data_IF_710347267188
#
_entry.id   IF_710347267188
#
_cell.length_a   1.000
_cell.length_b   1.000
_cell.length_c   1.000
_cell.angle_alpha   90.00
_cell.angle_beta   90.00
_cell.angle_gamma   90.00
#
_symmetry.space_group_name_H-M   'P 1'
#
loop_
_entity.id
_entity.type
_entity.pdbx_description
1 polymer ?
#
# COMPACT_ATOMS: atom_id res chain seq x y z
N UNK A 1 18.75 67.39 12.10
CA UNK A 1 19.88 68.07 11.42
C UNK A 1 19.51 69.15 12.18
N UNK A 2 21.40 69.47 12.47
CA UNK A 2 21.75 71.05 13.38
C UNK A 2 21.48 72.07 11.73
N UNK A 3 20.91 73.39 11.70
CA UNK A 3 20.13 74.39 11.20
C UNK A 3 21.67 75.36 11.56
N UNK A 4 23.00 75.73 10.77
CA UNK A 4 23.80 76.70 10.92
C UNK A 4 23.13 77.92 10.61
N UNK A 5 22.69 78.93 11.45
CA UNK A 5 22.65 80.28 11.02
C UNK A 5 23.81 81.18 11.26
N UNK A 6 23.81 82.18 9.59
CA UNK A 6 25.21 82.59 9.86
C UNK A 6 24.05 84.17 9.36
N UNK A 7 24.63 85.07 10.24
CA UNK A 7 24.30 86.09 9.04
C UNK A 7 25.31 86.56 8.50
N UNK A 8 24.48 87.39 6.89
CA UNK A 8 25.23 88.04 6.01
C UNK A 8 26.30 89.25 6.29
N UNK A 9 25.94 89.90 7.24
CA UNK A 9 27.25 90.62 7.84
C UNK A 9 27.35 90.82 9.03
N UNK A 10 28.68 90.70 9.32
CA UNK A 10 29.31 90.57 10.61
C UNK A 10 29.91 91.95 11.18
N UNK A 11 29.74 92.54 12.05
CA UNK A 11 30.56 93.53 12.72
C UNK A 11 32.16 93.20 12.96
N UNK A 12 32.42 94.34 12.31
CA UNK A 12 34.44 94.44 12.29
C UNK A 12 34.42 95.22 14.07
N UNK A 13 33.80 95.11 14.81
CA UNK A 13 33.60 96.00 16.14
C UNK A 13 33.49 94.57 17.21
N UNK A 14 34.95 94.25 17.96
CA UNK A 14 34.84 92.94 18.92
C UNK A 14 33.96 93.15 19.70
N UNK A 15 33.46 91.73 20.17
CA UNK A 15 32.18 91.78 21.27
C UNK A 15 32.44 92.43 22.40
N UNK A 16 33.23 92.70 22.70
CA UNK A 16 34.13 93.84 24.34
C UNK A 16 34.34 95.12 24.23
N UNK A 17 34.07 95.74 24.86
CA UNK A 17 34.37 97.34 24.93
C UNK A 17 33.40 98.65 24.52
N UNK A 18 32.14 98.48 23.85
CA UNK A 18 31.56 99.59 23.94
C UNK A 18 30.29 99.84 24.76
N UNK A 19 30.64 100.79 25.43
CA UNK A 19 29.37 100.82 26.79
C UNK A 19 28.07 101.22 26.29
N UNK A 20 27.93 101.25 25.05
CA UNK A 20 27.12 102.06 24.64
C UNK A 20 25.95 101.21 23.59
N UNK A 21 26.38 99.90 24.00
CA UNK A 21 25.59 98.57 24.02
C UNK A 21 25.61 97.62 24.74
N UNK A 22 24.56 96.64 24.65
CA UNK A 22 24.33 95.75 25.67
C UNK A 22 26.03 95.11 25.45
N UNK A 23 26.29 94.88 27.06
CA UNK A 23 27.65 93.67 26.81
C UNK A 23 27.13 92.56 27.76
N UNK A 24 28.11 91.25 27.33
CA UNK A 24 28.67 91.24 25.89
C UNK A 24 28.15 91.07 25.00
N UNK A 25 28.49 91.64 23.75
CA UNK A 25 27.79 91.35 22.02
C UNK A 25 28.06 89.48 21.91
N UNK A 26 27.16 89.30 21.20
CA UNK A 26 26.33 88.21 20.59
C UNK A 26 26.79 88.18 18.99
N UNK A 27 26.30 89.65 18.57
CA UNK A 27 26.59 89.82 17.22
C UNK A 27 26.89 89.31 15.84
N UNK A 28 28.14 88.69 16.01
CA UNK A 28 29.22 87.78 15.28
C UNK A 28 28.95 86.09 15.85
N UNK A 29 28.20 85.99 16.66
CA UNK A 29 28.39 84.81 16.92
C UNK A 29 27.99 83.70 16.51
N UNK A 30 28.20 82.57 16.12
CA UNK A 30 27.37 81.44 15.45
C UNK A 30 25.71 81.02 16.25
N UNK A 31 24.78 80.79 15.50
CA UNK A 31 23.43 80.82 15.85
C UNK A 31 23.17 79.02 15.46
N UNK A 32 23.24 78.61 16.59
CA UNK A 32 22.70 77.07 16.65
C UNK A 32 21.46 76.56 16.98
N UNK A 33 20.54 76.35 15.46
CA UNK A 33 19.42 76.07 15.76
C UNK A 33 18.44 74.84 16.30
N UNK A 34 18.43 73.82 17.43
CA UNK A 34 18.35 73.61 18.00
C UNK A 34 16.65 72.90 18.14
N UNK A 35 15.98 72.07 17.45
CA UNK A 35 14.72 71.75 17.29
C UNK A 35 14.20 71.01 16.32
N UNK A 36 13.24 70.35 16.31
CA UNK A 36 12.78 69.83 15.12
C UNK A 36 11.74 70.00 13.78
N UNK A 37 11.83 70.23 12.82
CA UNK A 37 11.15 70.50 11.60
C UNK A 37 9.91 70.27 11.79
N UNK A 38 8.52 71.33 12.02
CA UNK A 38 7.41 71.16 12.17
C UNK A 38 6.68 70.15 10.91
N UNK A 39 5.71 69.11 11.28
CA UNK A 39 5.34 68.19 10.25
C UNK A 39 4.58 69.15 8.98
N UNK A 40 3.96 70.37 9.16
CA UNK A 40 3.48 71.35 8.53
C UNK A 40 4.38 71.70 6.84
N UNK A 41 5.88 71.67 7.54
CA UNK A 41 6.55 71.96 6.52
C UNK A 41 7.59 70.31 6.34
N UNK A 42 6.58 69.33 6.36
CA UNK A 42 7.65 67.92 5.44
C UNK A 42 8.76 67.22 6.94
N UNK A 43 8.51 67.87 8.05
CA UNK A 43 9.54 67.50 9.12
C UNK A 43 8.82 66.18 9.90
N UNK A 44 9.57 65.67 10.36
CA UNK A 44 8.94 64.56 11.55
C UNK A 44 7.92 64.69 12.60
N UNK A 45 8.17 66.10 13.16
CA UNK A 45 8.29 66.71 14.58
C UNK A 45 8.79 66.11 15.73
N UNK A 46 9.62 65.09 15.10
CA UNK A 46 10.54 64.54 16.26
C UNK A 46 11.70 64.28 16.36
N UNK A 47 12.58 64.38 17.46
CA UNK A 47 13.86 64.94 17.87
C UNK A 47 14.47 63.83 17.45
N UNK A 48 14.12 62.18 17.87
CA UNK A 48 15.06 60.98 16.99
C UNK A 48 13.87 60.20 17.02
N UNK A 49 14.05 59.38 15.92
CA UNK A 49 13.20 58.10 15.69
C UNK A 49 13.87 56.78 15.60
N UNK A 50 13.76 55.69 16.36
CA UNK A 50 14.83 54.49 15.90
C UNK A 50 13.35 53.81 15.59
N UNK A 51 13.91 52.54 14.76
CA UNK A 51 13.35 51.69 14.53
C UNK A 51 12.69 51.80 13.22
N UNK A 52 11.28 51.33 12.76
CA UNK A 52 10.42 51.52 11.89
C UNK A 52 9.64 52.77 11.86
N UNK A 53 9.38 53.79 10.66
CA UNK A 53 9.05 54.83 11.16
C UNK A 53 8.02 54.73 10.05
N UNK A 54 6.55 55.26 10.23
CA UNK A 54 5.55 55.43 9.43
C UNK A 54 5.03 56.95 9.17
N UNK A 55 5.14 56.93 7.69
CA UNK A 55 4.14 58.52 7.53
C UNK A 55 3.29 58.58 8.13
N UNK A 56 2.32 59.44 8.73
CA UNK A 56 1.64 59.87 9.28
C UNK A 56 0.34 61.39 8.53
N UNK A 57 0.72 60.86 7.28
CA UNK A 57 0.15 62.25 6.89
C UNK A 57 0.68 63.99 7.01
N UNK A 58 -0.02 64.94 7.63
CA UNK A 58 -0.14 65.84 8.41
C UNK A 58 0.51 65.80 10.05
N UNK A 59 0.46 64.70 10.60
CA UNK A 59 0.86 64.45 12.17
C UNK A 59 2.56 63.90 12.10
N UNK A 60 2.47 64.00 13.74
CA UNK A 60 3.99 63.41 13.96
C UNK A 60 3.67 61.91 13.53
N UNK A 61 5.34 62.04 12.92
CA UNK A 61 5.83 60.65 12.42
C UNK A 61 5.90 59.76 13.82
N UNK A 62 5.58 57.88 14.19
CA UNK A 62 5.54 57.54 15.37
C UNK A 62 6.70 56.41 15.06
N UNK A 63 7.80 56.56 15.31
CA UNK A 63 7.97 54.87 15.34
C UNK A 63 7.81 53.94 16.56
N UNK A 64 8.30 52.90 15.66
CA UNK A 64 7.86 51.39 16.27
C UNK A 64 8.77 50.47 16.26
N UNK A 65 9.01 49.35 17.21
CA UNK A 65 10.16 48.37 17.56
C UNK A 65 9.55 47.13 16.26
N UNK A 66 8.40 46.91 16.08
CA UNK A 66 7.89 46.30 14.94
C UNK A 66 6.53 46.66 13.75
N UNK A 67 6.54 46.12 13.03
CA UNK A 67 6.10 46.55 12.07
C UNK A 67 3.95 45.48 12.42
N UNK A 68 3.28 46.48 13.29
CA UNK A 68 1.78 46.28 13.29
C UNK A 68 0.98 45.08 12.05
N UNK A 69 0.69 44.12 12.19
CA UNK A 69 -0.04 43.14 11.21
C UNK A 69 -1.20 43.98 10.36
N UNK A 70 -1.64 45.11 10.94
CA UNK A 70 -2.52 46.13 10.66
C UNK A 70 -2.05 46.73 8.99
N UNK A 71 -0.36 46.76 8.71
CA UNK A 71 0.25 48.01 8.19
C UNK A 71 0.58 47.18 6.91
N UNK A 72 1.00 45.94 7.28
CA UNK A 72 0.69 44.70 6.23
C UNK A 72 0.03 44.32 5.24
N UNK A 73 -0.17 45.30 3.86
CA UNK A 73 -1.47 45.20 3.07
C UNK A 73 -0.78 43.83 1.75
N UNK A 74 -1.87 43.36 1.31
CA UNK A 74 -1.65 42.51 0.37
C UNK A 74 -1.25 40.98 0.32
N UNK A 75 -1.07 40.69 2.09
CA UNK A 75 -0.68 39.45 3.00
C UNK A 75 -2.22 38.91 3.41
N UNK A 76 -3.34 39.69 3.10
CA UNK A 76 -5.26 39.40 3.92
C UNK A 76 -4.68 38.67 5.42
N UNK A 77 -5.02 37.89 5.85
CA UNK A 77 -5.09 36.90 7.06
C UNK A 77 -3.81 36.36 6.95
N UNK A 78 -2.81 36.15 5.97
CA UNK A 78 -1.51 35.73 6.52
C UNK A 78 -0.84 36.53 7.46
N UNK A 79 -1.06 37.72 7.42
CA UNK A 79 -0.44 38.56 8.50
C UNK A 79 -0.38 38.34 9.95
N UNK A 80 -1.29 37.58 10.66
CA UNK A 80 -1.84 37.64 11.63
C UNK A 80 -1.72 35.73 12.15
N UNK A 81 -1.42 34.65 11.27
CA UNK A 81 -1.67 33.30 11.61
C UNK A 81 -0.42 33.13 12.34
N UNK A 82 -0.23 32.26 13.46
CA UNK A 82 0.68 31.25 13.74
C UNK A 82 1.13 30.95 12.90
N UNK A 83 2.71 31.03 13.09
CA UNK A 83 3.69 29.75 11.76
C UNK A 83 3.53 28.31 12.28
N UNK A 84 2.81 27.93 13.31
CA UNK A 84 2.34 26.18 13.29
C UNK A 84 1.51 26.04 12.76
N UNK A 85 0.34 27.15 12.99
CA UNK A 85 -1.50 26.99 11.45
C UNK A 85 -1.67 28.11 11.29
N UNK A 86 -0.74 27.98 9.43
CA UNK A 86 -1.15 28.41 8.03
C UNK A 86 -2.37 27.48 7.37
N UNK A 87 -3.09 28.81 7.52
CA UNK A 87 -4.77 28.50 6.65
C UNK A 87 -4.46 29.19 5.61
N UNK A 88 -4.25 28.58 4.30
CA UNK A 88 -4.42 28.95 2.95
C UNK A 88 -5.82 29.05 2.36
N UNK A 89 -6.58 29.88 2.61
CA UNK A 89 -7.88 29.83 2.31
C UNK A 89 -7.75 30.07 0.58
N UNK A 90 -7.67 29.48 0.06
CA UNK A 90 -7.82 29.63 -2.04
C UNK A 90 -6.34 29.84 -2.58
N UNK A 91 -6.27 29.34 -3.54
CA UNK A 91 -4.87 29.41 -4.44
C UNK A 91 -4.21 28.26 -4.50
N UNK A 92 -3.02 27.95 -4.72
CA UNK A 92 -2.18 26.92 -4.60
C UNK A 92 -0.91 27.10 -4.38
N UNK A 93 -0.65 26.33 -3.50
CA UNK A 93 0.89 25.88 -2.90
C UNK A 93 1.82 25.38 -3.93
N UNK A 94 2.74 26.10 -4.47
CA UNK A 94 3.70 24.83 -5.54
C UNK A 94 4.58 25.04 -4.62
N UNK A 95 5.79 24.41 -5.28
CA UNK A 95 7.54 24.25 -5.00
C UNK A 95 7.65 23.81 -3.38
N UNK A 96 6.44 23.02 -2.56
CA UNK A 96 6.93 23.01 -1.22
C UNK A 96 6.38 21.28 -1.29
N UNK A 97 6.72 20.29 -0.23
CA UNK A 97 6.23 19.00 0.03
C UNK A 97 5.48 18.81 1.31
N UNK A 98 4.17 19.01 1.29
CA UNK A 98 3.05 18.68 2.64
C UNK A 98 3.70 17.40 2.88
N UNK A 99 4.01 16.84 3.89
CA UNK A 99 3.82 15.78 4.95
C UNK A 99 2.48 14.85 4.70
N UNK A 100 2.27 14.24 4.14
CA UNK A 100 1.15 12.83 3.81
C UNK A 100 0.17 13.70 3.04
N UNK A 101 0.24 14.77 2.24
CA UNK A 101 -0.32 14.85 1.36
C UNK A 101 -0.14 14.23 0.23
N UNK A 102 -1.24 13.57 -0.32
CA UNK A 102 -1.53 12.76 -1.55
C UNK A 102 -2.21 13.64 -2.63
N UNK A 103 -1.17 13.60 -4.22
CA UNK A 103 -1.96 14.32 -4.96
C UNK A 103 -2.93 13.25 -5.78
N UNK A 104 -3.88 14.11 -6.14
CA UNK A 104 -4.87 14.04 -7.03
C UNK A 104 -4.51 13.23 -8.23
N UNK A 105 -3.39 13.00 -9.01
CA UNK A 105 -2.99 12.29 -9.62
C UNK A 105 -2.41 10.78 -9.52
N UNK A 106 -2.46 10.79 -8.08
CA UNK A 106 -1.82 9.40 -7.69
C UNK A 106 -2.84 8.88 -7.04
N UNK A 107 -3.96 9.56 -6.80
CA UNK A 107 -5.10 8.48 -5.97
C UNK A 107 -6.13 7.60 -7.23
N UNK A 108 -6.05 6.13 -6.65
CA UNK A 108 -6.37 5.29 -7.53
C UNK A 108 -5.97 4.98 -9.17
N UNK A 109 -4.65 6.24 -9.04
CA UNK A 109 -4.08 5.42 -10.45
C UNK A 109 -2.55 4.83 -10.49
N UNK A 110 -2.71 3.75 -11.75
CA UNK A 110 -1.46 3.13 -11.51
C UNK A 110 0.06 3.05 -10.96
N UNK A 111 0.23 2.38 -10.37
CA UNK A 111 1.96 3.07 -9.80
C UNK A 111 1.40 3.92 -7.96
N UNK A 112 0.50 4.52 -8.12
CA UNK A 112 0.07 5.40 -7.26
C UNK A 112 -0.50 4.52 -5.83
N UNK A 113 -1.43 5.39 -5.37
CA UNK A 113 -2.28 4.55 -3.72
C UNK A 113 -3.37 4.49 -4.04
N UNK A 114 -3.95 3.46 -3.55
CA UNK A 114 -5.12 2.65 -3.18
C UNK A 114 -6.10 4.40 -2.44
N UNK A 115 -7.30 4.30 -2.66
CA UNK A 115 -8.22 4.89 -2.14
C UNK A 115 -9.58 4.25 -1.82
N UNK A 116 -10.29 4.93 -0.76
CA UNK A 116 -11.10 4.35 0.34
C UNK A 116 -12.74 4.94 -0.57
N UNK A 117 -13.60 3.95 -0.59
CA UNK A 117 -14.98 4.35 -1.05
C UNK A 117 -15.87 5.27 0.43
N UNK A 118 -16.93 5.55 0.34
CA UNK A 118 -18.25 5.36 1.16
C UNK A 118 -17.82 4.57 2.49
N UNK A 119 -17.58 3.67 2.69
CA UNK A 119 -17.45 2.59 3.14
C UNK A 119 -15.79 2.20 3.92
N UNK A 120 -15.27 3.24 3.87
CA UNK A 120 -14.15 2.81 3.86
C UNK A 120 -13.51 1.96 3.53
N UNK A 121 -13.40 0.86 2.12
CA UNK A 121 -12.88 0.05 1.96
C UNK A 121 -11.99 0.70 0.55
N UNK A 122 -11.33 -0.48 0.10
CA UNK A 122 -10.72 -0.07 -1.44
C UNK A 122 -11.64 -0.81 -2.30
N UNK A 123 -11.81 0.06 -3.34
CA UNK A 123 -12.85 0.20 -4.38
C UNK A 123 -12.53 -1.15 -5.40
N UNK A 124 -13.17 -1.97 -5.56
CA UNK A 124 -13.34 -3.33 -6.03
C UNK A 124 -12.41 -3.10 -7.55
N UNK A 125 -12.59 -1.95 -8.29
CA UNK A 125 -11.69 -0.96 -9.62
C UNK A 125 -10.27 -1.15 -9.48
N UNK A 126 -9.84 -1.24 -7.99
CA UNK A 126 -8.39 -0.98 -7.54
C UNK A 126 -7.77 -2.25 -6.93
N UNK A 127 -8.91 -3.54 -6.83
CA UNK A 127 -8.32 -4.45 -6.64
C UNK A 127 -7.96 -5.39 -8.15
N UNK A 128 -6.86 -6.17 -7.83
CA UNK A 128 -6.09 -7.07 -9.10
C UNK A 128 -7.36 -8.26 -9.51
N UNK A 129 -8.12 -8.49 -10.54
CA UNK A 129 -9.00 -9.15 -10.77
C UNK A 129 -8.40 -10.94 -10.83
N UNK A 130 -7.31 -10.81 -10.86
CA UNK A 130 -6.92 -12.22 -10.33
C UNK A 130 -7.56 -12.62 -8.79
N UNK A 131 -7.24 -11.82 -7.86
CA UNK A 131 -8.24 -12.10 -6.61
C UNK A 131 -9.76 -11.62 -6.52
N UNK A 132 -10.02 -10.87 -7.71
CA UNK A 132 -11.97 -11.04 -7.55
C UNK A 132 -11.80 -12.00 -8.31
N UNK A 133 -12.21 -12.97 -7.68
CA UNK A 133 -12.58 -14.41 -8.12
C UNK A 133 -11.51 -15.58 -7.78
N UNK A 134 -10.42 -15.67 -6.90
CA UNK A 134 -9.77 -16.32 -6.38
C UNK A 134 -10.69 -17.46 -5.78
N UNK A 135 -9.88 -18.49 -5.32
CA UNK A 135 -10.22 -19.42 -4.73
C UNK A 135 -9.63 -19.77 -2.98
N UNK A 136 -10.44 -19.82 -1.86
CA UNK A 136 -10.35 -19.77 -0.89
C UNK A 136 -10.32 -20.80 0.15
N UNK A 137 -9.36 -21.62 0.61
CA UNK A 137 -9.62 -23.03 1.50
C UNK A 137 -10.03 -22.70 2.35
N UNK A 138 -10.80 -23.38 3.06
CA UNK A 138 -11.40 -23.21 3.99
C UNK A 138 -11.32 -24.99 5.06
N UNK A 139 -10.53 -25.66 4.46
CA UNK A 139 -10.32 -26.68 5.38
C UNK A 139 -11.38 -28.12 5.02
N UNK A 140 -11.06 -29.30 5.49
CA UNK A 140 -12.18 -30.00 5.58
C UNK A 140 -13.80 -30.30 5.38
N UNK A 141 -14.46 -30.98 4.58
CA UNK A 141 -15.54 -31.60 5.04
C UNK A 141 -15.88 -32.80 5.17
N UNK A 142 -16.32 -33.43 6.12
CA UNK A 142 -17.17 -34.80 5.88
C UNK A 142 -18.08 -34.70 5.71
N UNK A 143 -18.53 -35.10 3.97
CA UNK A 143 -19.75 -35.49 3.40
C UNK A 143 -21.39 -36.24 4.16
N UNK A 144 -20.73 -37.07 4.85
CA UNK A 144 -21.40 -37.87 5.51
C UNK A 144 -22.43 -37.49 6.11
N UNK A 145 -21.70 -36.47 7.59
CA UNK A 145 -22.13 -36.18 8.74
C UNK A 145 -22.49 -34.42 8.44
N UNK A 146 -22.31 -33.94 7.30
CA UNK A 146 -22.29 -32.54 6.68
C UNK A 146 -21.54 -31.64 8.02
N UNK A 147 -20.14 -31.91 8.11
CA UNK A 147 -19.54 -31.59 9.41
C UNK A 147 -18.07 -30.63 8.17
N UNK A 148 -17.92 -29.20 8.49
CA UNK A 148 -18.87 -27.98 9.30
C UNK A 148 -19.77 -28.17 8.26
N UNK A 149 -21.26 -27.45 8.99
CA UNK A 149 -22.62 -27.62 7.95
C UNK A 149 -22.54 -27.02 6.98
N UNK A 150 -22.52 -27.47 6.09
CA UNK A 150 -22.60 -26.30 4.93
C UNK A 150 -24.19 -26.54 4.62
N UNK A 151 -25.08 -25.35 3.94
CA UNK A 151 -26.55 -25.25 3.30
C UNK A 151 -26.56 -24.65 1.86
N UNK A 152 -27.76 -25.10 1.72
CA UNK A 152 -28.14 -25.06 0.33
C UNK A 152 -28.16 -23.26 -0.39
N UNK A 153 -27.37 -22.75 -1.15
CA UNK A 153 -27.42 -21.48 -1.70
C UNK A 153 -26.43 -20.80 -0.68
N UNK A 154 -26.09 -21.02 0.73
CA UNK A 154 -25.10 -20.54 1.48
C UNK A 154 -23.88 -20.41 1.08
N UNK A 155 -23.20 -19.72 1.35
CA UNK A 155 -21.66 -19.27 1.34
C UNK A 155 -21.12 -17.95 0.87
N UNK A 156 -19.52 -18.06 0.81
CA UNK A 156 -18.72 -16.91 0.67
C UNK A 156 -17.96 -17.41 -1.07
N UNK A 157 -18.38 -16.55 -2.16
CA UNK A 157 -17.52 -16.82 -3.38
C UNK A 157 -16.52 -16.92 -3.40
N UNK A 158 -16.25 -18.04 -3.94
CA UNK A 158 -14.61 -18.65 -3.75
C UNK A 158 -14.07 -19.37 -2.37
N UNK A 159 -15.16 -19.70 -1.82
CA UNK A 159 -14.75 -20.48 -0.86
C UNK A 159 -14.87 -21.84 -0.77
N UNK A 160 -14.07 -22.54 -0.81
CA UNK A 160 -14.08 -24.04 -1.00
C UNK A 160 -13.45 -25.46 0.18
N UNK A 161 -13.97 -26.44 0.73
CA UNK A 161 -13.61 -27.23 1.06
C UNK A 161 -13.68 -28.49 0.46
N UNK A 162 -12.46 -28.62 1.17
CA UNK A 162 -11.98 -30.58 0.43
C UNK A 162 -12.45 -31.73 1.36
N UNK A 163 -13.46 -32.46 0.09
CA UNK A 163 -13.66 -33.47 1.13
C UNK A 163 -13.25 -34.67 1.95
N UNK A 164 -12.86 -34.94 3.03
CA UNK A 164 -12.59 -36.17 3.98
C UNK A 164 -13.13 -37.05 4.36
N UNK A 165 -14.49 -37.42 4.19
CA UNK A 165 -15.09 -38.49 3.96
C UNK A 165 -16.51 -38.21 2.93
N UNK A 166 -16.32 -39.33 1.89
CA UNK A 166 -17.34 -39.62 1.12
C UNK A 166 -18.44 -39.12 2.26
N UNK A 167 -19.84 -38.74 1.31
CA UNK A 167 -21.04 -39.48 1.65
C UNK A 167 -22.28 -38.55 0.58
N UNK A 168 -23.34 -38.34 0.93
CA UNK A 168 -24.18 -38.30 0.15
C UNK A 168 -25.64 -36.45 0.94
N UNK A 169 -24.72 -35.95 1.44
CA UNK A 169 -24.96 -34.57 1.75
C UNK A 169 -25.57 -33.39 0.50
N UNK A 170 -27.20 -33.75 0.51
CA UNK A 170 -27.09 -32.75 -0.63
C UNK A 170 -26.60 -31.24 0.02
N UNK A 171 -25.81 -30.86 -1.56
CA UNK A 171 -25.57 -29.28 -1.44
C UNK A 171 -25.89 -28.47 -2.87
N UNK A 172 -27.30 -27.65 -2.90
CA UNK A 172 -27.43 -27.54 -4.43
C UNK A 172 -27.95 -28.55 -5.60
N UNK A 173 -28.19 -29.47 -4.94
CA UNK A 173 -28.79 -30.67 -5.80
C UNK A 173 -27.70 -31.91 -6.18
N UNK A 174 -26.44 -31.40 -5.76
CA UNK A 174 -25.35 -32.14 -5.12
C UNK A 174 -25.08 -33.78 -4.18
N UNK A 175 -25.59 -34.52 -4.65
CA UNK A 175 -25.66 -35.62 -3.76
C UNK A 175 -24.94 -37.28 -3.31
N UNK A 176 -23.34 -36.41 -4.50
CA UNK A 176 -22.52 -37.66 -4.95
C UNK A 176 -21.16 -36.94 -4.49
N UNK A 177 -20.17 -37.27 -3.33
CA UNK A 177 -19.15 -36.36 -2.58
C UNK A 177 -18.45 -37.65 -2.62
N UNK A 178 -17.04 -37.58 -2.87
CA UNK A 178 -16.41 -38.94 -2.98
C UNK A 178 -14.88 -38.22 -2.13
N UNK A 179 -14.08 -38.66 -1.25
CA UNK A 179 -13.26 -37.99 -0.83
C UNK A 179 -12.07 -37.52 -1.54
N UNK A 180 -11.79 -36.58 -1.00
CA UNK A 180 -11.38 -35.59 -2.79
C UNK A 180 -11.73 -34.56 -2.92
N UNK A 181 -12.93 -34.79 -3.21
CA UNK A 181 -13.99 -34.11 -4.18
C UNK A 181 -14.00 -32.66 -3.73
N UNK A 182 -13.82 -31.44 -4.14
CA UNK A 182 -14.06 -29.88 -3.53
C UNK A 182 -15.56 -29.56 -3.77
N UNK A 183 -15.73 -28.80 -2.55
CA UNK A 183 -17.32 -27.94 -2.55
C UNK A 183 -16.93 -26.91 -2.82
N UNK A 184 -17.07 -26.20 -3.51
CA UNK A 184 -16.78 -24.62 -3.99
C UNK A 184 -17.72 -23.80 -4.11
N UNK A 185 -18.07 -22.77 -3.34
CA UNK A 185 -19.13 -21.93 -3.74
C UNK A 185 -19.29 -20.73 -4.19
N UNK A 186 -20.09 -20.61 -5.76
CA UNK A 186 -19.82 -19.68 -6.61
C UNK A 186 -20.30 -18.34 -6.67
N UNK A 187 -20.87 -18.04 -5.72
CA UNK A 187 -21.79 -16.80 -5.16
C UNK A 187 -23.13 -16.93 -4.91
N UNK A 188 -23.77 -18.22 -5.65
CA UNK A 188 -25.03 -18.28 -5.22
C UNK A 188 -25.16 -19.73 -5.07
N UNK A 189 -24.68 -20.68 -5.29
CA UNK A 189 -25.05 -22.24 -5.37
C UNK A 189 -23.34 -22.74 -5.00
N UNK A 190 -23.43 -24.22 -4.31
CA UNK A 190 -22.18 -24.87 -4.31
C UNK A 190 -22.40 -25.85 -5.60
N UNK A 191 -21.08 -25.82 -6.05
CA UNK A 191 -20.41 -26.47 -7.07
C UNK A 191 -19.39 -27.95 -6.91
N UNK A 192 -19.63 -28.72 -6.96
CA UNK A 192 -18.80 -30.08 -7.03
C UNK A 192 -17.40 -29.74 -8.12
N UNK A 193 -16.03 -29.41 -7.74
CA UNK A 193 -15.26 -30.28 -8.20
C UNK A 193 -14.86 -31.54 -7.96
N UNK A 194 -14.98 -32.47 -8.90
CA UNK A 194 -14.43 -34.24 -8.95
C UNK A 194 -13.09 -33.91 -9.32
N UNK A 195 -12.57 -34.68 -7.71
CA UNK A 195 -11.25 -34.60 -7.96
C UNK A 195 -10.99 -36.07 -7.05
N UNK A 196 -11.63 -36.89 -7.27
CA UNK A 196 -11.35 -38.00 -7.40
C UNK A 196 -11.02 -39.07 -8.70
N UNK A 197 -9.73 -39.16 -8.94
CA UNK A 197 -9.66 -39.89 -10.43
C UNK A 197 -9.94 -41.48 -9.53
N UNK A 198 -10.67 -42.10 -10.26
CA UNK A 198 -11.03 -43.79 -10.30
C UNK A 198 -10.06 -44.50 -11.28
N UNK A 199 -9.43 -45.64 -10.98
CA UNK A 199 -9.12 -46.19 -11.90
C UNK A 199 -9.49 -46.61 -12.89
N UNK A 200 -9.65 -46.11 -14.28
CA UNK A 200 -10.48 -46.25 -15.15
C UNK A 200 -10.54 -48.08 -15.63
N UNK A 201 -9.88 -48.75 -15.59
CA UNK A 201 -9.82 -50.04 -15.68
C UNK A 201 -8.28 -51.17 -15.41
N UNK A 202 -8.31 -51.77 -14.83
CA UNK A 202 -7.49 -53.16 -14.76
C UNK A 202 -7.97 -53.93 -14.52
N UNK A 203 -7.40 -55.00 -15.73
CA UNK A 203 -8.47 -56.19 -15.96
C UNK A 203 -9.86 -56.36 -15.60
N UNK A 204 -10.71 -55.20 -15.46
CA UNK A 204 -11.80 -55.07 -16.13
C UNK A 204 -11.95 -54.63 -14.01
N UNK A 205 -11.45 -54.48 -13.08
CA UNK A 205 -11.67 -53.71 -11.95
C UNK A 205 -11.37 -52.69 -11.87
N UNK A 206 -12.19 -51.32 -11.47
CA UNK A 206 -12.13 -49.95 -11.15
C UNK A 206 -11.72 -49.55 -9.79
N UNK A 207 -11.17 -48.47 -9.35
CA UNK A 207 -11.26 -48.17 -7.77
C UNK A 207 -9.85 -48.67 -7.12
N UNK A 208 -9.91 -49.22 -5.89
CA UNK A 208 -8.65 -50.19 -5.51
C UNK A 208 -9.01 -51.08 -5.93
N UNK A 209 -7.35 -51.44 -6.46
CA UNK A 209 -7.20 -53.23 -7.61
C UNK A 209 -6.51 -53.92 -6.64
N UNK A 210 -7.14 -55.22 -6.26
CA UNK A 210 -6.63 -56.17 -5.03
C UNK A 210 -6.76 -57.09 -6.50
N UNK A 211 -5.78 -57.85 -7.05
CA UNK A 211 -5.34 -58.60 -7.87
C UNK A 211 -5.43 -59.69 -7.42
N UNK A 212 -5.85 -61.00 -7.73
CA UNK A 212 -6.13 -62.69 -7.62
C UNK A 212 -5.48 -63.12 -9.35
N UNK A 213 -4.89 -64.66 -8.13
CA UNK A 213 -4.32 -65.20 -9.53
C UNK A 213 -5.07 -65.49 -11.11
N UNK A 214 -6.46 -65.39 -11.25
CA UNK A 214 -7.03 -65.39 -12.04
C UNK A 214 -7.28 -63.51 -12.66
N UNK A 215 -6.62 -62.81 -11.98
CA UNK A 215 -6.67 -61.15 -12.82
C UNK A 215 -5.25 -61.68 -13.88
N UNK A 216 -4.39 -62.48 -13.93
CA UNK A 216 -3.08 -62.59 -14.43
C UNK A 216 -3.11 -64.11 -15.43
N UNK A 217 -4.57 -63.98 -16.33
CA UNK A 217 -4.50 -65.16 -16.91
C UNK A 217 -3.75 -65.53 -18.17
N UNK A 218 -2.94 -64.66 -17.97
CA UNK A 218 -1.71 -64.70 -19.27
C UNK A 218 -0.48 -65.67 -18.60
N UNK A 219 -0.58 -66.41 -17.24
CA UNK A 219 0.24 -66.83 -16.56
C UNK A 219 0.38 -68.57 -15.84
N UNK A 220 -1.28 -68.52 -16.03
CA UNK A 220 -2.17 -70.00 -16.33
C UNK A 220 -1.53 -70.18 -14.31
N UNK A 221 -1.50 -71.62 -14.41
CA UNK A 221 -0.91 -72.47 -13.36
C UNK A 221 0.07 -71.37 -12.30
N UNK A 222 1.35 -70.61 -13.50
CA UNK A 222 2.57 -70.73 -12.67
C UNK A 222 2.43 -69.66 -11.80
N UNK A 223 1.32 -68.73 -11.50
CA UNK A 223 1.17 -67.80 -10.68
C UNK A 223 1.18 -68.13 -9.42
N UNK A 224 1.10 -69.82 -9.27
CA UNK A 224 0.72 -70.36 -7.86
C UNK A 224 1.54 -71.01 -7.61
N UNK A 225 2.52 -71.12 -8.20
CA UNK A 225 3.36 -72.33 -8.15
C UNK A 225 4.60 -71.74 -7.11
N UNK A 226 4.70 -72.77 -6.55
CA UNK A 226 6.55 -72.48 -5.07
C UNK A 226 7.77 -72.27 -6.14
N UNK A 227 8.15 -70.97 -6.27
CA UNK A 227 9.40 -71.18 -7.17
C UNK A 227 10.46 -71.80 -7.00
N UNK A 228 10.46 -72.57 -6.36
CA UNK A 228 11.59 -73.68 -6.34
C UNK A 228 11.16 -74.79 -6.31
N UNK A 229 9.88 -75.36 -6.50
CA UNK A 229 8.74 -76.40 -7.61
C UNK A 229 7.87 -76.06 -7.88
N UNK A 230 8.41 -75.72 -9.62
CA UNK A 230 7.93 -75.44 -10.79
C UNK A 230 7.30 -76.69 -11.43
N UNK A 231 6.28 -77.12 -11.64
CA UNK A 231 5.67 -78.08 -12.72
C UNK A 231 5.09 -77.78 -14.13
N UNK A 232 6.24 -77.89 -15.10
CA UNK A 232 5.88 -77.33 -16.12
C UNK A 232 5.57 -78.89 -17.18
N UNK A 233 3.98 -78.84 -17.59
CA UNK A 233 3.66 -79.65 -18.14
C UNK A 233 3.59 -79.70 -19.85
N UNK A 234 4.21 -78.58 -20.42
CA UNK A 234 4.50 -78.43 -21.83
C UNK A 234 5.08 -77.21 -22.31
N UNK A 235 5.60 -77.10 -23.89
CA UNK A 235 6.73 -75.84 -23.91
C UNK A 235 7.84 -76.59 -24.09
N UNK A 236 8.59 -75.63 -24.29
CA UNK A 236 10.44 -76.26 -24.37
C UNK A 236 10.97 -75.36 -23.73
N UNK A 237 12.23 -76.14 -22.87
CA UNK A 237 13.33 -75.57 -22.59
C UNK A 237 14.36 -75.61 -23.47
N UNK A 238 14.96 -73.95 -23.90
CA UNK A 238 16.21 -74.23 -25.30
C UNK A 238 15.64 -75.48 -26.08
N UNK A 239 15.04 -75.46 -26.21
CA UNK A 239 13.98 -76.19 -28.00
C UNK A 239 13.71 -77.42 -27.13
N UNK A 240 14.57 -78.33 -26.01
CA UNK A 240 13.78 -79.56 -25.62
C UNK A 240 12.32 -79.47 -25.14
N UNK A 241 11.51 -80.07 -25.38
CA UNK A 241 10.12 -80.35 -25.09
C UNK A 241 9.73 -80.75 -23.75
N UNK A 242 9.04 -79.92 -22.84
CA UNK A 242 8.84 -80.64 -21.36
C UNK A 242 7.09 -81.22 -21.49
N UNK A 243 7.47 -82.25 -20.91
CA UNK A 243 5.86 -82.70 -20.66
C UNK A 243 5.92 -83.80 -21.83
N UNK A 244 6.80 -84.44 -22.77
CA UNK A 244 6.15 -85.23 -23.80
C UNK A 244 6.43 -86.88 -23.50
N UNK A 245 5.73 -87.44 -23.77
CA UNK A 245 5.75 -88.91 -23.05
C UNK A 245 6.50 -89.77 -23.81
N UNK A 246 7.74 -89.34 -24.50
CA UNK A 246 8.86 -90.02 -24.84
C UNK A 246 10.08 -89.01 -24.39
N UNK A 247 11.27 -89.94 -23.83
CA UNK A 247 11.85 -89.15 -22.69
C UNK A 247 12.57 -88.17 -23.89
N UNK A 248 13.79 -87.02 -23.75
CA UNK A 248 14.05 -86.46 -24.51
C UNK A 248 15.33 -85.48 -23.72
N UNK A 249 16.70 -85.61 -24.63
CA UNK A 249 17.43 -85.29 -23.86
C UNK A 249 17.44 -84.00 -23.46
N UNK A 250 17.58 -83.16 -22.54
CA UNK A 250 17.19 -81.39 -21.99
C UNK A 250 18.69 -80.78 -21.98
N UNK A 251 18.50 -79.96 -22.77
CA UNK A 251 19.47 -78.92 -23.51
C UNK A 251 20.21 -77.72 -22.17
N UNK A 252 20.48 -78.52 -20.84
CA UNK A 252 20.93 -77.65 -19.89
C UNK A 252 22.47 -77.16 -19.86
N UNK A 253 22.49 -76.00 -20.30
CA UNK A 253 23.80 -74.63 -19.97
C UNK A 253 24.51 -74.93 -18.52
N UNK A 254 23.74 -75.01 -17.81
CA UNK A 254 24.65 -75.13 -16.40
C UNK A 254 23.42 -75.87 -15.48
N UNK A 255 24.06 -76.22 -14.40
CA UNK A 255 23.47 -77.11 -13.36
C UNK A 255 24.03 -77.17 -12.33
N UNK A 256 23.25 -76.51 -11.29
CA UNK A 256 24.34 -76.34 -9.78
C UNK A 256 23.01 -76.89 -8.68
N UNK A 257 23.52 -78.15 -8.36
CA UNK A 257 23.79 -78.70 -6.87
C UNK A 257 23.42 -77.36 -5.99
N UNK A 258 21.81 -77.47 -5.10
CA UNK A 258 21.46 -76.87 -4.10
C UNK A 258 21.69 -77.40 -2.60
#
# INVERSE_FOLDING_TARGET
MAITVKHKFVSAIPDAGDPTIVQPSNWNDSHDLVGTVPVANGGTGAATLTGYVKGNGTANMTAASTIPNTDVTGLGTMSTQNSNNISVTGGSISGTTVSGYIPTTEKAAALGVATLDAGGTVPLSQIPASIQGGVSYQGTWNASTNTPTLSNGVGTKGYYYVVSVAGSTNLDGITSWNVGDWAIFNGTVWQKVDNTDAVTSVNGYTGTVVLTNTDISGFGTMSTQNANAVAITGGTINGTTIGATTATTGAFTTATAS
#
